data_IF_105518172603
#
_entry.id   IF_105518172603
#
_cell.length_a   1.000
_cell.length_b   1.000
_cell.length_c   1.000
_cell.angle_alpha   90.00
_cell.angle_beta   90.00
_cell.angle_gamma   90.00
#
_symmetry.space_group_name_H-M   'P 1'
#
loop_
_entity.id
_entity.type
_entity.pdbx_description
1 polymer ?
#
# COMPACT_ATOMS: atom_id res chain seq x y z
N UNK A 1 -8.61 31.38 4.43
CA UNK A 1 -9.69 31.17 5.76
C UNK A 1 -10.73 30.24 4.79
N UNK A 2 -10.37 29.44 4.45
CA UNK A 2 -11.18 28.31 4.27
C UNK A 2 -12.97 28.06 4.63
N UNK A 3 -13.68 27.52 3.42
CA UNK A 3 -14.89 27.89 3.98
C UNK A 3 -15.32 26.60 4.66
N UNK A 4 -16.64 26.50 5.27
CA UNK A 4 -17.23 25.83 6.01
C UNK A 4 -17.17 24.45 5.40
N UNK A 5 -16.45 23.58 6.11
CA UNK A 5 -16.35 22.06 5.71
C UNK A 5 -17.66 21.87 6.72
N UNK A 6 -18.95 20.85 5.93
CA UNK A 6 -20.06 20.30 6.38
C UNK A 6 -19.55 19.64 7.19
N UNK A 7 -18.27 18.89 7.67
CA UNK A 7 -17.85 17.91 8.22
C UNK A 7 -16.45 18.07 8.67
N UNK A 8 -16.21 17.20 9.66
CA UNK A 8 -14.97 17.08 10.16
C UNK A 8 -14.15 15.80 9.12
N UNK A 9 -13.05 16.49 8.56
CA UNK A 9 -12.19 15.01 8.12
C UNK A 9 -10.91 15.06 8.50
N UNK A 10 -10.36 13.42 8.98
CA UNK A 10 -9.11 13.72 9.68
C UNK A 10 -8.38 12.32 8.81
N UNK A 11 -6.84 12.84 8.62
CA UNK A 11 -6.30 12.04 7.76
C UNK A 11 -5.46 10.53 8.99
N UNK A 12 -5.11 9.25 8.62
CA UNK A 12 -4.59 8.78 9.48
C UNK A 12 -4.04 7.98 8.44
N UNK A 13 -2.38 7.55 9.05
CA UNK A 13 -1.85 6.34 8.39
C UNK A 13 -2.47 5.32 7.94
N UNK A 14 -2.51 4.79 6.67
CA UNK A 14 -2.36 3.16 6.82
C UNK A 14 -3.33 2.98 5.26
N UNK A 15 -3.63 1.89 4.89
CA UNK A 15 -4.53 1.96 4.04
C UNK A 15 -6.37 1.21 4.17
N UNK A 16 -6.94 0.90 3.66
CA UNK A 16 -8.63 0.87 3.59
C UNK A 16 -8.70 0.29 5.26
N UNK A 17 -7.98 -0.87 5.37
CA UNK A 17 -8.61 -2.19 6.22
C UNK A 17 -7.25 -1.74 7.44
N UNK A 18 -6.36 -0.72 7.11
CA UNK A 18 -5.83 -0.41 8.65
C UNK A 18 -6.56 0.54 9.33
N UNK A 19 -7.38 1.45 8.44
CA UNK A 19 -8.49 2.07 9.23
C UNK A 19 -9.80 1.66 9.60
N UNK A 20 -10.34 0.45 8.64
CA UNK A 20 -11.57 0.21 8.95
C UNK A 20 -11.65 -1.35 9.78
N UNK A 21 -10.40 -1.51 10.22
CA UNK A 21 -10.15 -3.17 10.65
C UNK A 21 -10.43 -3.97 9.16
N UNK A 22 -10.22 -5.52 9.77
CA UNK A 22 -10.13 -6.40 8.96
C UNK A 22 -9.07 -7.22 8.52
N UNK A 23 -8.19 -6.67 8.57
CA UNK A 23 -6.71 -7.62 8.89
C UNK A 23 -6.52 -8.06 10.18
N UNK A 24 -6.20 -10.06 10.18
CA UNK A 24 -5.72 -10.26 11.36
C UNK A 24 -4.56 -9.80 11.87
N UNK A 25 -3.68 -10.20 13.16
CA UNK A 25 -2.70 -9.46 13.91
C UNK A 25 -1.88 -9.77 13.15
N UNK A 26 -1.43 -10.64 12.40
CA UNK A 26 -0.72 -10.83 11.80
C UNK A 26 -1.12 -11.08 10.26
N UNK A 27 -0.36 -10.99 9.21
CA UNK A 27 -0.50 -11.41 7.86
C UNK A 27 0.62 -12.09 7.16
N UNK A 28 0.52 -12.81 6.44
CA UNK A 28 2.01 -13.13 5.52
C UNK A 28 1.37 -12.50 3.87
N UNK A 29 1.86 -11.41 3.64
CA UNK A 29 1.79 -10.87 2.22
C UNK A 29 2.60 -11.30 1.05
N UNK A 30 2.15 -12.09 0.21
CA UNK A 30 3.16 -12.57 -0.80
C UNK A 30 2.33 -12.03 -2.40
N UNK A 31 3.39 -10.92 -2.89
CA UNK A 31 2.13 -10.09 -3.97
C UNK A 31 3.09 -9.47 -4.73
N UNK A 32 2.62 -9.16 -6.06
CA UNK A 32 3.48 -8.33 -7.18
C UNK A 32 3.17 -6.77 -6.71
N UNK A 33 4.37 -6.11 -5.77
CA UNK A 33 4.09 -4.94 -5.43
C UNK A 33 4.63 -4.07 -6.63
N UNK A 34 5.66 -4.32 -7.37
CA UNK A 34 5.94 -3.26 -8.53
C UNK A 34 5.18 -3.73 -9.97
N UNK A 35 5.16 -2.31 -11.03
CA UNK A 35 4.28 -2.85 -12.33
C UNK A 35 4.99 -4.25 -12.81
N UNK A 36 4.63 -4.97 -13.48
CA UNK A 36 5.33 -5.73 -14.07
C UNK A 36 5.17 -5.04 -15.87
N UNK A 37 6.49 -5.24 -15.97
CA UNK A 37 7.35 -4.69 -17.42
C UNK A 37 7.68 -5.50 -17.82
N UNK A 38 7.15 -5.67 -19.57
CA UNK A 38 7.56 -5.98 -20.66
C UNK A 38 8.40 -5.75 -21.45
N UNK A 39 9.45 -6.59 -21.40
CA UNK A 39 10.55 -6.59 -22.18
C UNK A 39 10.32 -7.02 -23.94
N UNK A 40 10.04 -6.18 -24.89
CA UNK A 40 9.94 -6.93 -26.33
C UNK A 40 11.12 -7.67 -27.06
N UNK A 41 11.23 -9.02 -27.17
CA UNK A 41 12.43 -9.89 -28.19
C UNK A 41 12.84 -9.10 -29.79
N UNK A 42 11.06 -8.00 -30.12
CA UNK A 42 11.80 -7.61 -31.34
C UNK A 42 12.71 -6.52 -31.27
N UNK A 43 13.20 -5.88 -30.03
CA UNK A 43 13.90 -5.06 -29.72
C UNK A 43 15.67 -5.50 -28.93
N UNK A 44 15.56 -6.36 -29.03
CA UNK A 44 16.50 -7.67 -27.87
C UNK A 44 16.38 -8.68 -28.71
N UNK A 45 17.57 -9.06 -29.79
CA UNK A 45 17.91 -10.34 -29.93
C UNK A 45 18.04 -11.12 -29.05
N UNK A 46 17.51 -12.27 -28.90
CA UNK A 46 16.99 -13.10 -27.46
C UNK A 46 17.42 -14.23 -27.92
N UNK A 47 18.32 -14.56 -28.93
CA UNK A 47 18.89 -16.22 -28.94
C UNK A 47 20.24 -16.47 -28.73
N UNK A 48 20.90 -15.06 -27.91
CA UNK A 48 22.13 -15.58 -26.89
C UNK A 48 21.43 -13.98 -25.80
N UNK A 49 21.15 -14.13 -24.86
CA UNK A 49 20.90 -13.35 -23.87
C UNK A 49 22.42 -12.69 -23.67
N UNK A 50 22.40 -11.62 -24.27
CA UNK A 50 23.64 -10.96 -23.79
C UNK A 50 22.55 -9.83 -22.43
N UNK A 51 22.75 -10.27 -21.09
CA UNK A 51 22.44 -9.80 -20.03
C UNK A 51 22.32 -8.73 -19.55
N UNK A 52 23.83 -7.99 -20.38
CA UNK A 52 24.03 -6.60 -20.32
C UNK A 52 22.77 -5.88 -21.30
N UNK A 53 22.19 -6.24 -22.10
CA UNK A 53 21.59 -5.58 -22.66
C UNK A 53 20.00 -5.29 -22.27
N UNK A 54 19.91 -6.27 -21.16
CA UNK A 54 18.48 -6.86 -20.57
C UNK A 54 18.70 -5.73 -19.38
N UNK A 55 19.86 -5.74 -18.99
CA UNK A 55 20.06 -4.83 -17.76
C UNK A 55 19.82 -3.17 -18.16
N UNK A 56 20.46 -3.43 -19.41
CA UNK A 56 20.41 -1.55 -20.07
C UNK A 56 19.45 -1.32 -20.41
N UNK A 57 18.02 -1.95 -20.49
CA UNK A 57 16.87 -1.63 -20.79
C UNK A 57 16.21 -0.26 -20.23
N UNK A 58 15.23 0.41 -20.59
CA UNK A 58 14.91 1.27 -19.62
C UNK A 58 13.60 0.38 -18.68
N UNK A 59 13.26 -0.77 -18.77
CA UNK A 59 12.19 -1.58 -18.53
C UNK A 59 12.88 -1.68 -16.97
N UNK A 60 13.98 -2.18 -17.41
CA UNK A 60 15.12 -2.64 -15.76
C UNK A 60 15.33 -1.91 -15.17
N UNK A 61 15.81 -0.88 -15.53
CA UNK A 61 16.05 0.80 -14.76
C UNK A 61 15.24 0.84 -14.39
N UNK A 62 13.39 1.10 -14.65
CA UNK A 62 12.68 1.44 -14.39
C UNK A 62 12.19 0.48 -12.95
N UNK A 63 12.19 -0.70 -12.94
CA UNK A 63 12.31 -1.58 -12.15
C UNK A 63 13.08 -1.59 -11.11
N UNK A 64 14.38 -1.23 -11.08
CA UNK A 64 15.63 -0.87 -10.03
C UNK A 64 15.19 0.41 -8.94
N UNK A 65 14.60 1.21 -10.10
CA UNK A 65 14.21 2.28 -9.18
C UNK A 65 12.80 2.50 -8.59
N UNK A 66 11.65 1.59 -9.08
CA UNK A 66 10.64 1.77 -8.06
C UNK A 66 10.99 0.82 -7.07
N UNK A 67 12.51 0.03 -7.03
CA UNK A 67 12.53 -0.94 -5.71
C UNK A 67 13.09 -0.03 -4.80
N UNK A 68 14.12 0.85 -5.41
CA UNK A 68 14.55 1.84 -4.70
C UNK A 68 13.83 2.61 -3.58
N UNK A 69 12.69 3.02 -4.10
CA UNK A 69 11.79 3.81 -3.67
C UNK A 69 10.85 3.25 -2.98
N UNK A 70 9.86 1.79 -3.05
CA UNK A 70 10.10 0.96 -2.29
C UNK A 70 10.78 0.54 -0.45
N UNK A 71 12.20 0.60 -0.63
CA UNK A 71 12.96 0.74 0.35
C UNK A 71 13.07 2.15 0.74
N UNK A 72 12.95 3.21 0.31
CA UNK A 72 12.97 4.20 0.69
C UNK A 72 11.46 4.64 1.57
N UNK A 73 10.44 3.88 1.08
CA UNK A 73 9.19 3.86 2.07
C UNK A 73 9.54 3.19 3.10
N UNK A 74 10.54 2.35 3.42
CA UNK A 74 10.15 1.60 4.30
C UNK A 74 10.01 0.12 4.36
N UNK A 75 9.72 -0.49 2.86
CA UNK A 75 9.53 -2.19 2.69
C UNK A 75 10.60 -2.45 2.04
N UNK A 76 10.80 -4.27 2.54
CA UNK A 76 9.51 -4.51 2.58
C UNK A 76 9.64 -4.82 4.14
N UNK A 77 10.52 -4.05 5.35
CA UNK A 77 10.55 -3.90 6.55
C UNK A 77 11.35 -5.39 7.11
N UNK A 78 10.38 -6.32 7.70
CA UNK A 78 10.92 -7.56 8.09
C UNK A 78 10.16 -8.38 7.60
N UNK A 79 10.89 -8.74 5.81
CA UNK A 79 10.57 -9.56 4.50
C UNK A 79 11.46 -9.07 3.77
N UNK A 80 11.41 -9.83 2.11
CA UNK A 80 12.36 -9.82 0.75
C UNK A 80 11.73 -8.83 0.07
N UNK A 81 12.11 -8.30 -1.27
CA UNK A 81 11.39 -8.18 -2.29
C UNK A 81 12.31 -9.03 -3.37
N UNK A 82 11.50 -9.64 -4.26
CA UNK A 82 11.86 -10.80 -4.80
C UNK A 82 11.86 -10.25 -6.49
N UNK A 83 12.71 -10.29 -7.19
CA UNK A 83 12.97 -9.83 -8.62
C UNK A 83 13.02 -11.56 -9.13
N UNK A 84 12.13 -11.38 -9.88
CA UNK A 84 12.29 -12.40 -10.91
C UNK A 84 11.79 -11.30 -12.56
N UNK A 85 12.49 -12.88 -13.29
CA UNK A 85 12.64 -11.76 -14.64
C UNK A 85 12.18 -13.50 -15.41
N UNK A 86 10.92 -13.60 -15.86
CA UNK A 86 10.21 -14.47 -16.44
C UNK A 86 10.61 -14.57 -18.33
N UNK A 87 10.46 -15.51 -19.01
CA UNK A 87 11.06 -15.34 -20.96
C UNK A 87 9.25 -15.84 -20.58
N UNK A 88 8.78 -15.14 -21.57
CA UNK A 88 7.04 -15.60 -21.71
C UNK A 88 7.35 -16.20 -23.09
N UNK A 89 6.17 -17.42 -23.57
CA UNK A 89 5.98 -18.48 -24.49
C UNK A 89 5.33 -16.98 -25.83
N UNK A 90 6.15 -17.42 -26.83
CA UNK A 90 5.49 -16.38 -27.88
C UNK A 90 4.02 -17.29 -28.13
N UNK A 91 3.64 -15.53 -28.52
CA UNK A 91 1.63 -16.57 -29.27
C UNK A 91 1.53 -17.22 -30.28
N UNK A 92 2.31 -17.78 -31.16
CA UNK A 92 2.55 -18.15 -32.53
C UNK A 92 3.92 -19.03 -32.66
N UNK A 93 3.73 -20.41 -32.59
CA UNK A 93 4.61 -21.32 -32.59
C UNK A 93 5.37 -21.30 -34.25
N UNK A 94 5.81 -20.40 -35.06
CA UNK A 94 6.40 -20.82 -36.30
C UNK A 94 7.76 -21.88 -36.88
N UNK A 95 7.95 -22.55 -35.82
CA UNK A 95 8.94 -23.71 -35.49
C UNK A 95 10.39 -23.37 -36.31
N UNK A 96 10.63 -21.58 -36.30
CA UNK A 96 11.85 -21.10 -35.72
C UNK A 96 12.14 -20.70 -34.44
N UNK A 97 13.25 -20.92 -33.62
CA UNK A 97 13.64 -20.15 -32.39
C UNK A 97 12.84 -18.96 -32.51
N UNK A 98 12.26 -18.35 -31.96
CA UNK A 98 12.16 -17.22 -31.71
C UNK A 98 11.91 -16.48 -30.20
N UNK A 99 12.79 -15.33 -30.36
CA UNK A 99 13.48 -14.71 -29.79
C UNK A 99 12.04 -14.76 -28.43
N UNK A 100 11.90 -14.85 -27.18
CA UNK A 100 10.98 -14.71 -26.28
C UNK A 100 10.98 -12.99 -25.76
N UNK A 101 9.94 -12.67 -25.16
CA UNK A 101 9.17 -11.50 -24.57
C UNK A 101 9.59 -11.99 -23.07
N UNK A 102 10.64 -10.97 -22.24
CA UNK A 102 10.94 -11.07 -20.89
C UNK A 102 10.01 -10.00 -19.89
N UNK A 103 8.98 -11.29 -18.94
CA UNK A 103 8.38 -10.19 -18.28
C UNK A 103 9.81 -9.55 -17.01
N UNK A 104 9.49 -9.02 -16.55
CA UNK A 104 10.37 -8.23 -15.76
C UNK A 104 8.97 -7.74 -14.13
N UNK A 105 9.56 -8.81 -13.11
CA UNK A 105 8.79 -8.96 -12.10
C UNK A 105 9.13 -7.94 -10.71
N UNK A 106 8.57 -7.50 -9.97
CA UNK A 106 8.71 -7.10 -8.40
C UNK A 106 7.98 -7.48 -7.81
N UNK A 107 8.09 -8.99 -6.64
CA UNK A 107 7.48 -9.06 -5.89
C UNK A 107 7.80 -8.51 -4.51
N UNK A 108 6.99 -8.91 -3.23
CA UNK A 108 7.39 -8.55 -1.77
C UNK A 108 6.73 -9.84 -1.16
N UNK A 109 7.53 -10.34 -0.49
CA UNK A 109 7.09 -11.51 0.95
C UNK A 109 7.61 -10.76 2.14
N UNK A 110 6.30 -10.98 3.26
CA UNK A 110 6.77 -10.38 4.69
C UNK A 110 5.39 -10.79 5.47
N UNK A 111 6.06 -10.76 6.46
CA UNK A 111 5.03 -10.79 7.66
C UNK A 111 4.96 -9.18 8.38
N UNK A 112 3.22 -8.92 8.08
CA UNK A 112 2.45 -7.41 8.52
C UNK A 112 1.91 -7.85 9.82
N UNK A 113 2.15 -6.20 10.46
CA UNK A 113 0.63 -6.20 11.90
C UNK A 113 -0.51 -6.00 11.45
N UNK A 114 -1.49 -6.22 11.93
CA UNK A 114 -2.99 -5.54 12.10
C UNK A 114 -2.93 -4.66 12.84
N UNK A 115 -2.39 -4.91 14.09
CA UNK A 115 -2.67 -3.81 15.07
C UNK A 115 -3.14 -2.44 15.15
N UNK A 116 -2.76 -1.66 13.77
CA UNK A 116 -2.87 -0.22 13.12
C UNK A 116 -3.95 0.44 13.72
N UNK A 117 -4.69 -0.42 12.97
CA UNK A 117 -6.57 -0.79 13.43
C UNK A 117 -7.25 -0.31 14.76
N UNK A 118 -6.53 -0.80 15.55
CA UNK A 118 -6.47 -0.14 17.03
C UNK A 118 -6.37 0.94 17.82
N UNK A 119 -5.74 2.06 16.67
CA UNK A 119 -5.85 3.58 16.47
C UNK A 119 -6.62 4.25 16.23
N UNK A 120 -7.11 3.47 15.23
CA UNK A 120 -7.78 4.39 13.98
C UNK A 120 -9.69 4.20 15.26
N UNK A 121 -9.65 2.93 15.84
CA UNK A 121 -10.48 2.63 16.68
C UNK A 121 -10.66 3.29 17.86
N UNK A 122 -9.63 3.89 18.66
CA UNK A 122 -9.60 4.50 19.86
C UNK A 122 -9.92 6.19 19.17
N UNK A 123 -9.30 6.71 18.32
CA UNK A 123 -9.28 7.93 17.90
C UNK A 123 -11.20 8.18 17.90
N UNK A 124 -11.63 6.91 16.55
CA UNK A 124 -13.40 6.74 16.46
C UNK A 124 -13.83 7.01 17.52
N UNK A 125 -13.72 5.81 18.62
CA UNK A 125 -14.58 5.71 19.76
C UNK A 125 -14.43 6.99 20.78
N UNK A 126 -13.33 8.09 20.79
CA UNK A 126 -13.13 8.87 21.74
C UNK A 126 -14.06 10.26 21.17
N UNK A 127 -13.72 10.21 20.21
CA UNK A 127 -14.76 11.23 19.13
C UNK A 127 -16.35 11.10 18.93
N UNK A 128 -16.94 9.55 19.37
CA UNK A 128 -18.18 9.16 18.71
C UNK A 128 -18.51 9.77 20.42
N UNK A 129 -17.94 9.27 21.52
CA UNK A 129 -17.78 10.00 23.09
C UNK A 129 -18.35 11.23 23.57
N UNK A 130 -17.15 11.77 22.58
CA UNK A 130 -17.22 13.80 22.89
C UNK A 130 -18.33 14.10 22.20
N UNK A 131 -18.90 13.47 21.45
CA UNK A 131 -20.41 13.66 20.62
C UNK A 131 -21.61 12.80 21.39
N UNK A 132 -21.48 12.68 22.47
CA UNK A 132 -22.23 11.96 22.99
C UNK A 132 -22.83 10.44 22.90
N UNK A 133 -22.69 9.73 21.68
CA UNK A 133 -22.22 8.44 21.62
C UNK A 133 -22.34 7.65 22.85
N UNK A 134 -23.68 6.76 22.77
CA UNK A 134 -23.80 5.93 23.99
C UNK A 134 -23.05 4.29 23.79
N UNK A 135 -21.42 4.94 23.73
CA UNK A 135 -20.70 3.51 23.95
C UNK A 135 -20.41 3.15 25.11
N UNK A 136 -20.10 1.83 25.14
CA UNK A 136 -19.36 1.08 25.87
C UNK A 136 -17.73 0.96 25.83
N UNK A 137 -17.02 1.71 26.90
CA UNK A 137 -14.92 1.26 27.02
C UNK A 137 -15.10 0.07 26.17
N UNK A 138 -13.78 0.39 25.19
CA UNK A 138 -13.06 -0.41 24.77
C UNK A 138 -12.55 -1.46 25.84
N UNK A 139 -13.04 -2.93 25.79
CA UNK A 139 -12.51 -3.84 27.02
C UNK A 139 -10.99 -3.81 26.76
N UNK A 140 -10.70 -4.17 28.31
CA UNK A 140 -9.42 -4.18 28.67
C UNK A 140 -8.88 -5.79 28.13
N UNK A 141 -8.49 -5.80 26.54
CA UNK A 141 -8.19 -7.29 26.22
C UNK A 141 -7.53 -7.29 24.98
N UNK A 142 -6.32 -8.07 25.19
CA UNK A 142 -5.08 -7.88 24.09
C UNK A 142 -5.77 -8.11 22.35
N UNK A 143 -6.72 -8.43 21.97
CA UNK A 143 -7.27 -8.03 21.05
C UNK A 143 -7.31 -6.61 20.71
N UNK A 144 -7.39 -5.67 21.49
CA UNK A 144 -7.44 -3.81 21.74
C UNK A 144 -6.44 -3.42 22.01
N UNK A 145 -5.20 -4.08 22.88
CA UNK A 145 -4.32 -3.75 23.00
C UNK A 145 -3.21 -2.88 22.35
N UNK A 146 -2.79 -1.65 22.28
CA UNK A 146 -1.85 -1.53 21.07
C UNK A 146 -0.51 -1.61 21.26
N UNK A 147 0.30 -2.15 20.68
CA UNK A 147 1.76 -2.60 20.86
C UNK A 147 2.35 -1.47 21.06
N UNK A 148 3.48 -2.36 22.38
CA UNK A 148 4.57 -0.75 23.24
C UNK A 148 5.25 -0.34 21.73
N UNK A 149 5.96 -1.30 20.75
CA UNK A 149 6.76 -0.33 19.89
C UNK A 149 6.09 0.44 18.98
N UNK A 150 4.30 0.37 18.87
CA UNK A 150 3.20 1.36 18.48
C UNK A 150 2.88 2.36 19.22
N UNK A 151 3.19 2.77 20.47
CA UNK A 151 2.46 2.87 21.40
C UNK A 151 2.48 4.88 21.40
N UNK A 152 3.87 5.05 20.71
CA UNK A 152 4.50 6.48 20.88
C UNK A 152 3.51 7.10 20.08
N UNK A 153 3.67 6.21 18.40
CA UNK A 153 2.86 6.99 17.32
C UNK A 153 1.34 7.40 17.34
N UNK A 154 1.21 5.88 18.30
CA UNK A 154 -0.21 6.11 18.45
C UNK A 154 -0.66 7.26 19.58
N UNK A 155 -0.18 7.15 19.78
CA UNK A 155 -0.26 8.72 21.36
C UNK A 155 -0.48 9.76 20.42
N UNK A 156 0.63 10.52 19.38
CA UNK A 156 0.82 11.14 18.58
C UNK A 156 -0.69 11.10 17.87
N UNK A 157 -0.90 10.14 17.00
CA UNK A 157 -1.85 9.90 16.16
C UNK A 157 -3.00 10.57 17.18
N UNK A 158 -3.61 9.87 18.32
CA UNK A 158 -5.31 10.63 19.08
C UNK A 158 -4.88 11.56 19.42
N UNK A 159 -3.82 12.14 20.00
CA UNK A 159 -3.52 13.33 20.38
C UNK A 159 -3.91 14.72 19.54
N UNK A 160 -3.45 14.27 18.13
CA UNK A 160 -3.82 15.39 17.02
C UNK A 160 -5.17 15.51 16.57
N UNK A 161 -5.81 14.11 16.88
CA UNK A 161 -7.12 13.64 16.40
C UNK A 161 -8.27 14.33 17.51
N UNK A 162 -7.77 14.28 18.28
CA UNK A 162 -8.82 14.88 19.19
C UNK A 162 -8.72 16.11 19.55
N UNK A 163 -7.53 16.79 18.86
CA UNK A 163 -7.61 18.24 18.79
C UNK A 163 -8.26 19.28 17.35
N UNK A 164 -8.69 17.67 16.26
CA UNK A 164 -9.49 17.95 15.00
C UNK A 164 -8.11 18.50 14.05
N UNK A 165 -7.41 17.61 14.11
CA UNK A 165 -6.15 17.80 13.35
C UNK A 165 -5.52 16.10 13.06
N UNK A 166 -4.93 16.31 11.59
CA UNK A 166 -4.18 15.16 11.34
C UNK A 166 -2.90 15.39 11.74
N UNK A 167 -2.41 14.19 12.37
CA UNK A 167 -0.77 13.94 12.78
C UNK A 167 0.59 13.85 11.93
N UNK A 168 0.82 14.98 12.30
CA UNK A 168 2.31 14.72 11.61
C UNK A 168 3.27 13.69 12.26
N UNK A 169 3.48 12.96 10.90
CA UNK A 169 4.38 11.60 11.31
C UNK A 169 5.98 12.73 10.73
N UNK A 170 7.26 11.78 11.73
CA UNK A 170 8.46 12.23 10.90
C UNK A 170 8.46 11.15 9.90
N UNK A 171 9.54 11.10 8.98
CA UNK A 171 9.98 10.44 7.93
C UNK A 171 10.39 8.49 8.36
N UNK A 172 11.16 8.99 9.47
CA UNK A 172 11.49 7.49 10.68
C UNK A 172 10.15 7.25 11.00
N UNK A 173 8.99 7.77 11.69
CA UNK A 173 7.42 7.30 11.90
C UNK A 173 6.91 6.58 10.73
N UNK A 174 6.75 7.09 10.03
CA UNK A 174 6.18 6.39 8.49
C UNK A 174 6.81 4.96 7.85
N UNK A 175 8.52 5.34 7.71
CA UNK A 175 8.92 3.75 6.96
C UNK A 175 8.74 2.97 8.57
N UNK A 176 8.92 3.18 9.33
CA UNK A 176 8.36 2.27 10.65
C UNK A 176 6.95 1.69 10.42
N UNK A 177 5.62 2.58 10.19
CA UNK A 177 4.66 2.24 9.98
C UNK A 177 4.54 1.21 8.71
N UNK A 178 4.99 1.79 7.65
CA UNK A 178 5.46 1.57 6.35
C UNK A 178 5.96 -0.47 6.25
N UNK A 179 7.16 -0.29 7.47
CA UNK A 179 7.76 -1.97 7.04
C UNK A 179 7.16 -2.67 8.01
N UNK A 180 6.30 -2.53 8.69
CA UNK A 180 5.57 -2.81 10.13
C UNK A 180 4.47 -3.37 9.99
N UNK A 181 3.22 -2.12 9.88
CA UNK A 181 1.91 -1.93 10.02
C UNK A 181 1.09 -1.91 9.07
N UNK A 182 1.01 -1.27 8.06
CA UNK A 182 0.42 -0.99 6.58
C UNK A 182 0.84 -1.87 5.57
N UNK A 183 -0.49 -2.19 5.46
CA UNK A 183 -0.52 -3.39 4.48
C UNK A 183 -0.47 -2.93 3.45
N UNK A 184 -0.02 -3.78 2.06
CA UNK A 184 -0.07 -3.38 0.77
C UNK A 184 -0.83 -3.62 -0.05
N UNK A 185 -2.52 -2.54 0.65
CA UNK A 185 -3.54 -3.27 -0.42
C UNK A 185 -3.66 -3.02 -1.67
N UNK A 186 -2.72 -2.18 -2.38
CA UNK A 186 -2.56 -1.87 -3.92
C UNK A 186 -1.50 -2.36 -4.07
N UNK A 187 -1.70 -3.76 -5.41
CA UNK A 187 -0.44 -4.23 -5.52
C UNK A 187 -0.93 -4.85 -6.79
N UNK A 188 -0.07 -5.30 -7.99
CA UNK A 188 -0.51 -6.10 -9.35
C UNK A 188 -0.54 -7.47 -9.34
N UNK A 189 -1.04 -8.24 -8.42
CA UNK A 189 -1.43 -9.49 -7.84
C UNK A 189 -2.74 -9.72 -8.63
N UNK A 190 -2.49 -10.87 -9.42
CA UNK A 190 -3.82 -10.77 -10.59
C UNK A 190 -4.54 -12.45 -9.37
N UNK A 191 -6.29 -11.69 -9.20
CA UNK A 191 -7.13 -12.77 -8.60
C UNK A 191 -7.86 -12.89 -9.88
N UNK A 192 -7.97 -14.50 -10.08
CA UNK A 192 -9.13 -14.63 -11.42
C UNK A 192 -8.92 -13.88 -12.64
N UNK A 193 -7.41 -14.20 -13.04
CA UNK A 193 -7.63 -12.89 -14.21
C UNK A 193 -7.17 -11.42 -13.81
N UNK A 194 -7.92 -10.68 -13.34
CA UNK A 194 -8.04 -9.85 -13.03
C UNK A 194 -7.02 -9.18 -11.93
N UNK A 195 -6.25 -7.58 -11.96
CA UNK A 195 -5.66 -6.92 -11.08
C UNK A 195 -6.53 -6.37 -10.23
N UNK A 196 -7.65 -6.63 -9.52
CA UNK A 196 -8.58 -6.17 -8.60
C UNK A 196 -7.67 -4.55 -8.08
N UNK A 197 -6.73 -4.96 -7.34
CA UNK A 197 -5.79 -3.76 -6.62
C UNK A 197 -4.97 -3.17 -7.55
N UNK A 198 -4.51 -3.50 -8.23
CA UNK A 198 -4.07 -2.54 -9.05
C UNK A 198 -3.86 -0.92 -8.73
N UNK A 199 -2.42 -0.52 -8.61
CA UNK A 199 -2.60 0.84 -7.92
C UNK A 199 -2.99 2.41 -8.86
N UNK A 200 -3.75 3.20 -8.56
CA UNK A 200 -4.24 4.38 -9.61
C UNK A 200 -3.17 4.91 -9.91
N UNK A 201 -3.48 5.65 -10.90
CA UNK A 201 -2.05 6.32 -11.74
C UNK A 201 -1.22 7.32 -10.32
N UNK A 202 -0.11 7.19 -10.63
CA UNK A 202 1.05 7.78 -9.48
C UNK A 202 0.77 7.35 -8.37
N UNK A 203 0.16 6.08 -8.22
CA UNK A 203 0.02 6.14 -6.51
C UNK A 203 -0.82 6.69 -6.13
N UNK A 204 -1.22 7.58 -6.23
CA UNK A 204 -2.31 8.62 -5.62
C UNK A 204 -4.10 8.01 -6.08
N UNK A 205 -4.13 8.11 -4.68
CA UNK A 205 -5.86 7.86 -4.53
C UNK A 205 -6.65 8.54 -5.29
N UNK A 206 -7.81 8.83 -5.92
CA UNK A 206 -8.30 9.89 -6.08
C UNK A 206 -9.65 10.39 -5.29
N UNK A 207 -9.68 11.53 -4.68
CA UNK A 207 -10.66 11.90 -3.84
C UNK A 207 -11.36 12.95 -4.19
N UNK A 208 -12.86 12.85 -4.33
CA UNK A 208 -14.02 12.95 -4.61
C UNK A 208 -14.32 13.88 -3.66
N UNK A 209 -14.70 15.60 -3.60
CA UNK A 209 -14.87 16.41 -2.80
C UNK A 209 -16.58 16.52 -2.47
N UNK A 210 -16.96 16.69 -1.39
CA UNK A 210 -18.65 16.77 -0.86
C UNK A 210 -19.21 17.88 -1.79
N UNK A 211 -19.64 17.43 -2.61
CA UNK A 211 -20.31 18.51 -3.62
C UNK A 211 -22.04 18.33 -2.63
N UNK A 212 -22.33 19.56 -2.94
CA UNK A 212 -23.61 19.36 -2.76
C UNK A 212 -24.72 18.97 -3.77
N UNK A 213 -25.61 17.87 -3.28
CA UNK A 213 -26.57 17.27 -4.04
C UNK A 213 -27.17 18.21 -4.95
N UNK A 214 -27.50 18.66 -6.18
CA UNK A 214 -28.22 19.97 -6.82
C UNK A 214 -29.78 19.68 -6.54
N UNK A 215 -29.78 20.73 -5.80
CA UNK A 215 -31.49 20.51 -5.45
C UNK A 215 -31.81 20.01 -3.67
N UNK A 216 -30.82 19.98 -2.94
CA UNK A 216 -30.66 19.64 -2.05
C UNK A 216 -29.95 20.29 -0.67
N UNK A 217 -30.39 20.72 0.68
CA UNK A 217 -31.81 20.88 1.06
C UNK A 217 -32.50 21.88 0.81
N UNK A 218 -33.77 21.46 0.64
CA UNK A 218 -35.15 22.73 0.32
C UNK A 218 -35.52 23.69 1.48
#
# INVERSE_FOLDING_TARGET
>A
MNGNASHEELALPGVHSNLGGGYPAVVHERLLIGRPRLCRAAYYSMDNIDRAKLEQSREWRARETEEQELRVRGLPGQGELLRESIGLRPASDNGYRQAKDMLLILGLERMVRGELSRVALRVMHMKAIAHNASLKPIPDAQIFAIPSDLQAIANKIITSAMAGQSAELSEAEKRFLHGRYIHSSANWTSTYGLMLNKPHSQNQRAVYEDQPQRGYPV
#
